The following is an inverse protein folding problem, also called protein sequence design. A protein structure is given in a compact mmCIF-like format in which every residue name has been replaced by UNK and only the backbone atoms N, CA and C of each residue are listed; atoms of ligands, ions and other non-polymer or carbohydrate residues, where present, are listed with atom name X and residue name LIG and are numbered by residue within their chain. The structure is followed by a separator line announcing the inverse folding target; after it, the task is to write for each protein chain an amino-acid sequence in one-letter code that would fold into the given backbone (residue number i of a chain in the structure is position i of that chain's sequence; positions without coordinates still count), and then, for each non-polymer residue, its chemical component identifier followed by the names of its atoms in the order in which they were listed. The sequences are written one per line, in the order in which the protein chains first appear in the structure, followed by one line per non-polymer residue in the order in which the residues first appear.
data_IF_240604591949
#
_entry.id   IF_240604591949
#
_cell.length_a   1.000
_cell.length_b   1.000
_cell.length_c   1.000
_cell.angle_alpha   90.00
_cell.angle_beta   90.00
_cell.angle_gamma   90.00
#
_symmetry.space_group_name_H-M   'P 1'
#
loop_
_entity.id
_entity.type
_entity.pdbx_description
1 polymer ?
#
# COMPACT_ATOMS: atom_id res chain seq x y z
N UNK A 1 11.81 -12.43 29.38
CA UNK A 1 11.20 -11.05 28.30
C UNK A 1 10.32 -10.41 28.51
N UNK A 2 9.00 -11.05 29.54
CA UNK A 2 7.86 -10.35 30.66
C UNK A 2 8.38 -9.09 30.82
N UNK A 3 9.41 -8.71 31.17
CA UNK A 3 9.64 -6.90 31.53
C UNK A 3 9.72 -6.26 30.93
N UNK A 4 9.87 -6.72 29.38
CA UNK A 4 10.18 -5.58 28.41
C UNK A 4 8.96 -4.95 27.69
N UNK A 5 8.18 -4.91 28.51
CA UNK A 5 6.78 -4.16 27.40
C UNK A 5 7.19 -4.79 26.18
N UNK A 6 6.19 -3.84 25.26
CA UNK A 6 5.82 -4.15 23.96
C UNK A 6 7.59 -3.46 23.69
N UNK A 7 8.12 -4.38 22.65
CA UNK A 7 9.20 -4.67 21.93
C UNK A 7 8.77 -4.57 20.55
N UNK A 8 9.61 -4.45 19.48
CA UNK A 8 10.15 -5.02 18.37
C UNK A 8 11.05 -5.66 18.04
N UNK A 9 11.16 -6.57 17.37
CA UNK A 9 12.18 -7.85 16.80
C UNK A 9 12.29 -7.78 15.43
N UNK A 10 13.40 -8.70 14.89
CA UNK A 10 13.44 -8.97 13.61
C UNK A 10 14.05 -10.69 14.20
N UNK A 11 13.63 -11.37 12.80
CA UNK A 11 13.93 -13.06 12.85
C UNK A 11 15.46 -12.39 11.04
N UNK A 12 16.39 -13.29 11.67
CA UNK A 12 17.52 -13.13 10.85
C UNK A 12 17.53 -14.70 10.44
N UNK A 13 17.99 -14.61 9.21
CA UNK A 13 19.09 -16.55 8.57
C UNK A 13 20.32 -16.45 8.73
N UNK A 14 20.61 -17.14 9.83
CA UNK A 14 21.88 -17.94 10.27
C UNK A 14 22.81 -17.78 8.91
N UNK A 15 22.36 -18.23 7.67
CA UNK A 15 22.81 -18.91 6.79
C UNK A 15 23.31 -17.64 5.53
N UNK A 16 22.79 -16.65 5.77
CA UNK A 16 22.99 -15.40 4.43
C UNK A 16 23.14 -13.89 5.65
N UNK A 17 22.87 -14.43 6.86
CA UNK A 17 22.87 -13.27 7.59
C UNK A 17 21.51 -11.96 7.22
N UNK A 18 20.81 -12.24 6.48
CA UNK A 18 19.46 -11.35 6.06
C UNK A 18 18.01 -11.12 6.84
N UNK A 19 17.85 -10.39 7.29
CA UNK A 19 16.48 -9.99 7.94
C UNK A 19 15.15 -10.68 7.22
N UNK A 20 14.54 -11.94 7.27
CA UNK A 20 13.49 -11.79 6.39
C UNK A 20 12.34 -11.96 7.10
N UNK A 21 11.89 -11.54 8.46
CA UNK A 21 11.29 -11.17 9.46
C UNK A 21 11.17 -9.71 10.34
N UNK A 22 9.90 -9.17 10.25
CA UNK A 22 10.14 -7.70 11.01
C UNK A 22 8.90 -8.29 12.18
N UNK A 23 8.38 -7.88 13.32
CA UNK A 23 7.46 -8.14 14.20
C UNK A 23 7.57 -7.27 14.91
N UNK A 24 6.24 -6.89 15.80
CA UNK A 24 5.83 -6.49 17.33
C UNK A 24 5.55 -7.79 18.52
N UNK A 25 5.98 -7.83 19.47
CA UNK A 25 5.61 -8.47 20.63
C UNK A 25 5.76 -7.73 22.11
N UNK A 26 5.14 -8.89 22.82
CA UNK A 26 5.18 -8.46 24.30
C UNK A 26 5.60 -9.97 24.92
N UNK A 27 5.65 -10.00 25.95
CA UNK A 27 6.43 -11.21 26.71
C UNK A 27 7.47 -11.81 25.53
N UNK A 28 6.63 -13.15 25.89
CA UNK A 28 7.76 -14.50 24.67
C UNK A 28 7.18 -14.48 23.27
N UNK A 29 6.26 -13.49 22.69
CA UNK A 29 5.80 -13.51 21.48
C UNK A 29 7.30 -14.06 20.33
N UNK A 30 8.15 -13.56 20.58
CA UNK A 30 9.39 -13.34 19.47
C UNK A 30 9.76 -15.31 19.92
N UNK A 31 9.24 -16.00 20.38
CA UNK A 31 9.99 -16.69 20.23
C UNK A 31 8.93 -17.93 19.75
N UNK A 32 7.42 -17.13 19.96
CA UNK A 32 6.24 -17.76 19.35
C UNK A 32 5.94 -18.78 18.03
N UNK A 33 6.81 -17.50 16.82
CA UNK A 33 7.04 -18.05 15.69
C UNK A 33 7.86 -19.38 15.50
N UNK A 34 8.84 -19.62 16.35
CA UNK A 34 9.74 -21.21 16.22
C UNK A 34 8.58 -22.62 16.08
N UNK A 35 8.01 -22.21 17.59
CA UNK A 35 7.24 -23.06 18.10
C UNK A 35 5.74 -23.40 16.77
N UNK A 36 4.96 -22.31 16.27
CA UNK A 36 4.21 -22.17 15.12
C UNK A 36 4.87 -22.38 14.21
N UNK A 37 6.07 -22.37 13.71
CA UNK A 37 6.81 -23.69 12.39
C UNK A 37 7.27 -25.04 12.95
N UNK A 38 7.08 -25.80 14.20
CA UNK A 38 7.29 -26.91 14.74
C UNK A 38 5.82 -27.49 14.65
N UNK A 39 4.77 -26.98 15.34
CA UNK A 39 3.63 -27.30 15.88
C UNK A 39 2.28 -27.20 14.59
N UNK A 40 2.47 -26.71 13.30
CA UNK A 40 1.74 -26.40 12.66
C UNK A 40 1.78 -26.49 11.14
N UNK A 41 0.87 -27.40 10.32
CA UNK A 41 1.18 -27.34 8.95
C UNK A 41 0.62 -26.41 8.03
N UNK A 42 0.38 -25.51 8.88
CA UNK A 42 -0.01 -23.99 8.40
C UNK A 42 1.03 -23.51 7.11
N UNK A 43 1.20 -23.20 5.85
CA UNK A 43 2.23 -22.54 5.25
C UNK A 43 1.93 -21.23 4.82
N UNK A 44 3.08 -20.42 5.46
CA UNK A 44 3.49 -18.86 5.11
C UNK A 44 4.80 -19.08 4.82
N UNK A 45 5.25 -17.84 4.02
CA UNK A 45 6.48 -18.02 3.89
C UNK A 45 7.86 -17.37 4.69
N UNK A 46 7.25 -16.69 6.06
CA UNK A 46 7.92 -17.08 7.13
C UNK A 46 8.34 -18.14 7.37
N UNK A 47 6.68 -18.82 7.86
CA UNK A 47 7.20 -20.52 8.67
C UNK A 47 7.91 -21.38 7.67
N UNK A 48 7.87 -21.42 6.80
CA UNK A 48 8.23 -21.94 5.97
C UNK A 48 9.98 -21.83 5.95
N UNK A 49 10.34 -20.23 5.85
CA UNK A 49 11.83 -19.94 5.51
C UNK A 49 12.28 -20.76 7.21
N UNK A 50 11.58 -20.47 8.26
CA UNK A 50 11.98 -20.50 9.53
C UNK A 50 12.17 -22.60 9.60
N UNK A 51 11.30 -23.18 8.39
CA UNK A 51 11.55 -24.54 8.44
C UNK A 51 12.69 -25.27 7.60
N UNK A 52 13.22 -24.41 7.15
CA UNK A 52 14.00 -24.52 6.21
C UNK A 52 15.17 -24.62 7.27
N UNK A 53 15.82 -23.39 7.84
CA UNK A 53 16.53 -23.07 8.55
C UNK A 53 16.79 -24.33 9.58
N UNK A 54 15.62 -24.62 10.11
CA UNK A 54 15.51 -25.89 10.95
C UNK A 54 16.30 -26.95 10.51
N UNK A 55 16.05 -27.00 8.79
CA UNK A 55 16.57 -28.55 8.58
C UNK A 55 17.61 -28.92 8.41
N UNK A 56 18.08 -27.14 8.13
CA UNK A 56 19.59 -26.68 8.57
C UNK A 56 20.49 -27.05 9.33
N UNK A 57 19.95 -27.54 10.31
CA UNK A 57 20.12 -27.83 11.73
C UNK A 57 20.75 -26.64 12.45
N UNK A 58 19.80 -25.12 11.91
CA UNK A 58 20.53 -24.25 12.70
C UNK A 58 18.80 -23.07 12.94
N UNK A 59 18.91 -22.07 13.81
CA UNK A 59 17.86 -21.85 14.06
C UNK A 59 18.12 -20.09 14.21
N UNK A 60 16.78 -19.34 13.38
CA UNK A 60 16.60 -18.47 13.40
C UNK A 60 17.53 -17.20 14.26
N UNK A 61 18.03 -16.55 13.96
CA UNK A 61 18.57 -15.42 15.09
C UNK A 61 17.67 -14.34 15.64
N UNK A 62 16.86 -14.23 16.73
CA UNK A 62 16.17 -13.06 17.27
C UNK A 62 16.98 -12.02 17.73
N UNK A 63 16.77 -10.90 17.48
CA UNK A 63 17.33 -9.98 17.66
C UNK A 63 15.95 -8.74 18.31
N UNK A 64 15.91 -8.42 19.53
CA UNK A 64 15.27 -7.01 19.44
C UNK A 64 15.88 -5.62 19.58
N UNK A 65 15.11 -5.01 18.33
CA UNK A 65 15.35 -3.67 18.50
C UNK A 65 15.24 -2.70 19.14
N UNK A 66 14.23 -2.77 19.44
CA UNK A 66 13.50 -1.45 20.67
C UNK A 66 12.65 -2.02 21.37
N UNK A 67 12.60 -1.73 22.69
CA UNK A 67 11.60 -2.47 24.07
C UNK A 67 11.65 -1.54 24.85
N UNK A 68 10.49 -1.85 25.70
CA UNK A 68 10.29 -0.39 27.06
C UNK A 68 8.84 0.75 26.15
N UNK A 69 8.48 -0.02 24.96
CA UNK A 69 7.42 1.14 24.57
C UNK A 69 5.91 0.34 25.07
N UNK A 70 4.92 1.71 24.75
CA UNK A 70 4.04 1.47 24.66
C UNK A 70 3.43 0.97 23.01
N UNK A 71 1.70 0.18 22.77
CA UNK A 71 1.39 -0.72 21.84
C UNK A 71 1.49 0.25 20.27
N UNK A 72 0.97 1.73 20.66
CA UNK A 72 1.23 2.37 19.66
C UNK A 72 2.32 3.03 19.25
N UNK A 73 3.61 3.03 19.96
CA UNK A 73 4.53 3.29 19.83
C UNK A 73 5.71 2.08 18.92
N UNK A 74 5.15 0.52 19.37
CA UNK A 74 5.78 -0.31 18.89
C UNK A 74 5.18 -0.77 17.80
N UNK A 75 3.81 -0.32 17.00
CA UNK A 75 3.92 -0.54 15.68
C UNK A 75 3.94 0.46 14.60
N UNK A 76 4.77 1.92 15.30
CA UNK A 76 5.10 2.86 14.56
C UNK A 76 6.22 2.26 14.26
N UNK A 77 6.71 1.80 15.02
CA UNK A 77 8.64 1.32 15.18
C UNK A 77 8.81 0.09 13.97
N UNK A 78 7.63 -0.61 14.09
CA UNK A 78 7.22 -2.17 13.90
C UNK A 78 7.51 -1.41 12.06
N UNK A 79 6.65 -0.70 11.59
CA UNK A 79 5.98 -0.46 10.65
C UNK A 79 7.32 0.62 9.55
N UNK A 80 8.09 1.49 10.60
CA UNK A 80 9.24 2.41 10.04
C UNK A 80 10.38 1.05 9.56
N UNK A 81 10.66 -0.33 10.79
CA UNK A 81 11.74 -0.66 9.95
C UNK A 81 10.76 -1.62 9.04
N UNK A 82 9.74 -2.08 9.17
CA UNK A 82 9.31 -2.89 7.59
C UNK A 82 9.56 -2.08 6.30
N UNK A 83 8.97 -0.68 6.41
CA UNK A 83 9.69 0.53 5.29
C UNK A 83 11.55 0.43 4.77
N UNK A 84 12.36 0.29 6.29
CA UNK A 84 13.82 0.51 6.04
C UNK A 84 14.21 -0.73 5.32
N UNK A 85 13.72 -2.33 5.77
CA UNK A 85 14.27 -3.55 4.95
C UNK A 85 13.52 -3.59 3.61
N UNK A 86 12.24 -2.98 3.54
CA UNK A 86 12.08 -3.01 2.30
C UNK A 86 10.58 -4.13 2.28
N UNK A 87 9.57 -3.94 2.46
CA UNK A 87 8.56 -5.14 2.46
C UNK A 87 8.78 -6.40 1.28
N UNK A 88 8.96 -6.30 0.08
CA UNK A 88 9.65 -7.31 -0.79
C UNK A 88 10.33 -8.00 -0.70
N UNK A 89 11.37 -8.04 0.55
CA UNK A 89 12.68 -8.86 1.18
C UNK A 89 12.03 -9.65 2.23
N UNK A 90 10.99 -9.31 2.50
CA UNK A 90 10.76 -9.58 3.87
C UNK A 90 9.52 -10.54 3.77
N UNK A 91 9.16 -11.46 4.92
CA UNK A 91 8.30 -12.66 5.01
C UNK A 91 7.25 -11.74 5.54
N UNK A 92 6.95 -11.19 5.42
CA UNK A 92 5.54 -10.02 6.48
C UNK A 92 4.50 -10.05 5.48
N UNK A 93 3.47 -10.69 5.88
CA UNK A 93 2.37 -10.80 5.30
C UNK A 93 1.30 -9.53 4.96
N UNK A 94 1.42 -8.65 5.78
CA UNK A 94 0.87 -7.34 5.88
C UNK A 94 2.11 -6.03 5.91
N UNK A 95 1.82 -4.91 5.37
CA UNK A 95 2.52 -3.46 5.60
C UNK A 95 1.98 -3.03 6.42
N UNK A 96 3.27 -2.59 7.33
CA UNK A 96 3.21 -2.31 8.30
C UNK A 96 2.14 -1.37 8.69
N UNK A 97 1.42 -0.62 9.77
CA UNK A 97 0.72 -0.01 10.49
C UNK A 97 0.56 1.69 9.83
N UNK A 98 -0.04 2.34 9.29
CA UNK A 98 0.38 3.54 8.87
C UNK A 98 1.35 3.24 7.58
N UNK A 99 0.61 2.44 7.01
CA UNK A 99 1.52 2.14 5.26
C UNK A 99 1.15 3.58 4.54
N UNK A 100 0.11 4.62 4.74
CA UNK A 100 -0.01 5.57 4.09
C UNK A 100 0.99 7.10 4.61
N UNK A 101 1.84 6.72 5.76
CA UNK A 101 2.85 7.62 5.69
C UNK A 101 4.18 6.93 5.76
N UNK A 102 4.19 6.15 5.32
CA UNK A 102 5.83 4.91 5.15
C UNK A 102 6.42 6.04 3.90
N UNK A 103 7.57 5.54 3.77
CA UNK A 103 8.70 5.88 3.42
C UNK A 103 8.18 7.04 1.70
N UNK A 104 8.44 8.26 2.27
CA UNK A 104 8.19 8.97 0.77
C UNK A 104 9.43 9.85 0.64
N UNK A 105 10.17 10.45 -0.42
CA UNK A 105 10.81 11.77 -0.68
C UNK A 105 10.50 13.02 -0.22
N UNK A 106 10.95 13.94 0.13
CA UNK A 106 10.65 15.35 0.86
C UNK A 106 9.69 15.99 -0.37
N UNK A 107 9.97 15.83 -1.60
CA UNK A 107 9.24 16.49 -2.60
C UNK A 107 7.82 16.52 -2.68
N UNK A 108 7.65 14.20 -2.42
CA UNK A 108 6.18 13.70 -2.30
C UNK A 108 5.39 14.14 -1.08
N UNK A 109 6.05 14.39 0.12
CA UNK A 109 5.51 15.08 1.09
C UNK A 109 5.37 16.23 0.87
N UNK A 110 6.30 17.17 0.32
CA UNK A 110 5.14 18.72 0.11
C UNK A 110 4.26 18.96 -0.92
N UNK A 111 4.32 18.15 -2.07
CA UNK A 111 3.26 18.00 -2.73
C UNK A 111 1.83 17.59 -2.19
N UNK A 112 1.95 16.75 -1.32
CA UNK A 112 0.96 16.06 -0.39
C UNK A 112 0.61 17.07 0.45
N UNK A 113 1.10 17.74 0.93
CA UNK A 113 0.82 18.67 1.65
C UNK A 113 0.11 20.04 1.45
N UNK A 114 0.73 20.26 0.40
CA UNK A 114 0.33 21.26 -0.13
C UNK A 114 -0.59 21.58 -1.15
N UNK A 115 -1.14 20.28 -1.25
CA UNK A 115 -1.69 19.78 -2.50
C UNK A 115 -3.34 19.96 -1.78
N UNK A 116 -4.57 21.10 -2.89
CA UNK A 116 -5.65 21.89 -2.29
C UNK A 116 -6.74 20.37 -2.58
N UNK A 117 -7.90 20.43 -1.92
CA UNK A 117 -9.17 19.21 -2.60
C UNK A 117 -9.45 19.86 -3.98
N UNK A 118 -9.48 18.45 -4.97
CA UNK A 118 -10.24 19.08 -5.93
C UNK A 118 -11.35 19.01 -6.76
N UNK A 119 -12.30 19.89 -7.58
CA UNK A 119 -13.49 19.53 -7.90
C UNK A 119 -12.97 18.81 -9.53
N UNK A 120 -14.01 17.73 -9.25
CA UNK A 120 -14.03 17.21 -10.49
C UNK A 120 -15.30 17.69 -11.47
N UNK A 121 -15.34 18.39 -12.70
CA UNK A 121 -16.34 19.21 -13.29
C UNK A 121 -16.55 18.02 -14.42
N UNK A 122 -15.45 17.43 -14.81
CA UNK A 122 -15.62 16.30 -16.24
C UNK A 122 -16.02 14.92 -16.07
N UNK A 123 -16.53 14.11 -16.53
CA UNK A 123 -16.50 12.88 -16.26
C UNK A 123 -14.93 12.38 -16.28
N UNK A 124 -14.35 11.36 -15.60
CA UNK A 124 -13.48 10.73 -15.25
C UNK A 124 -13.28 9.41 -15.01
N UNK A 125 -11.97 8.87 -15.27
CA UNK A 125 -11.51 7.68 -15.01
C UNK A 125 -10.52 7.90 -13.87
N UNK A 126 -10.43 7.33 -12.62
CA UNK A 126 -9.70 7.22 -11.70
C UNK A 126 -8.40 6.18 -11.98
N UNK A 127 -7.31 6.11 -12.42
CA UNK A 127 -6.38 5.27 -12.71
C UNK A 127 -5.61 5.38 -11.00
N UNK A 128 -5.84 4.68 -10.11
CA UNK A 128 -5.00 4.53 -9.24
C UNK A 128 -3.51 3.23 -9.20
N UNK A 129 -2.80 3.95 -9.01
CA UNK A 129 -1.06 3.70 -9.76
C UNK A 129 -0.16 3.16 -8.01
N UNK A 130 0.60 2.04 -8.31
CA UNK A 130 1.12 2.09 -6.96
C UNK A 130 2.70 2.04 -7.36
N UNK A 131 3.59 2.56 -6.59
CA UNK A 131 5.09 2.37 -6.99
C UNK A 131 5.59 3.98 -7.58
N UNK A 132 4.61 4.72 -7.53
CA UNK A 132 4.80 6.05 -8.30
C UNK A 132 5.91 6.76 -7.40
N UNK A 133 6.94 7.17 -8.01
CA UNK A 133 8.15 8.48 -7.05
C UNK A 133 8.00 9.52 -7.99
N UNK A 134 8.12 10.91 -7.43
CA UNK A 134 7.81 12.15 -8.57
C UNK A 134 9.29 12.48 -9.28
N UNK A 135 10.52 11.39 -8.58
CA UNK A 135 11.89 11.65 -8.81
C UNK A 135 12.29 10.89 -9.70
N UNK A 136 11.76 9.19 -10.14
CA UNK A 136 12.35 8.35 -10.89
C UNK A 136 11.05 7.55 -11.50
N UNK A 137 9.94 7.70 -11.38
CA UNK A 137 8.92 7.52 -12.12
C UNK A 137 8.64 8.36 -13.60
N UNK A 138 9.36 7.72 -14.53
CA UNK A 138 9.03 8.30 -16.16
C UNK A 138 7.71 8.06 -16.45
N UNK A 139 7.21 9.30 -17.52
CA UNK A 139 5.99 9.48 -17.40
C UNK A 139 5.55 8.35 -18.59
N UNK A 140 6.24 7.67 -19.61
CA UNK A 140 5.79 6.34 -19.86
C UNK A 140 5.28 5.16 -19.26
N UNK A 141 6.33 5.30 -18.20
CA UNK A 141 5.74 4.26 -17.11
C UNK A 141 4.22 4.74 -16.39
N UNK A 142 4.15 6.12 -15.69
CA UNK A 142 3.26 6.24 -15.24
C UNK A 142 2.03 6.01 -16.45
N UNK A 143 2.05 6.51 -17.95
CA UNK A 143 0.96 6.23 -18.42
C UNK A 143 0.45 4.84 -18.17
N UNK A 144 1.65 3.44 -18.71
CA UNK A 144 1.60 2.18 -18.74
C UNK A 144 0.61 1.86 -17.24
N UNK A 145 0.89 2.46 -16.44
CA UNK A 145 0.13 1.78 -15.14
C UNK A 145 -1.09 2.35 -14.65
N UNK A 146 -1.24 3.47 -15.32
CA UNK A 146 -2.50 4.27 -15.38
C UNK A 146 -3.52 3.60 -16.65
N UNK A 147 -2.72 3.39 -17.78
CA UNK A 147 -3.71 2.95 -18.97
C UNK A 147 -4.24 1.23 -18.61
N UNK A 148 -3.21 0.16 -18.24
CA UNK A 148 -3.39 -1.08 -18.36
C UNK A 148 -4.01 -1.43 -17.07
N UNK A 149 -4.44 -2.74 -18.02
CA UNK A 149 -4.98 -3.97 -16.73
C UNK A 149 -6.05 -3.85 -15.76
N UNK A 150 -7.14 -2.95 -16.41
CA UNK A 150 -8.26 -2.48 -15.40
C UNK A 150 -9.31 -3.63 -15.61
N UNK A 151 -9.96 -4.05 -14.24
CA UNK A 151 -11.44 -4.88 -14.13
C UNK A 151 -12.28 -3.86 -14.17
N UNK A 152 -12.48 -3.29 -15.79
CA UNK A 152 -13.86 -2.14 -15.00
C UNK A 152 -14.43 -2.88 -16.51
N UNK A 153 -16.06 -1.98 -16.76
CA UNK A 153 -16.52 -2.11 -17.86
C UNK A 153 -16.83 -0.85 -18.16
N UNK A 154 -15.99 -0.28 -19.26
CA UNK A 154 -15.78 1.38 -20.02
C UNK A 154 -17.13 1.51 -20.70
N UNK A 155 -17.75 0.52 -21.42
CA UNK A 155 -18.77 0.68 -21.81
C UNK A 155 -20.08 1.54 -21.44
N UNK A 156 -20.22 1.21 -19.99
CA UNK A 156 -21.23 1.99 -19.64
C UNK A 156 -20.69 3.38 -19.11
N UNK A 157 -19.58 4.18 -19.33
CA UNK A 157 -19.31 5.12 -18.88
C UNK A 157 -18.64 6.21 -19.65
N UNK A 158 -18.99 7.14 -19.95
CA UNK A 158 -18.70 8.23 -21.05
C UNK A 158 -17.29 9.12 -20.49
N UNK A 159 -16.15 8.47 -19.67
CA UNK A 159 -15.07 9.21 -19.17
C UNK A 159 -14.46 9.49 -20.28
N UNK A 160 -14.12 11.03 -20.36
CA UNK A 160 -13.14 12.05 -21.29
C UNK A 160 -12.07 11.68 -20.72
N UNK A 161 -11.49 12.15 -19.65
CA UNK A 161 -10.32 11.97 -19.04
C UNK A 161 -9.78 10.54 -18.01
N UNK A 162 -8.45 10.51 -17.72
CA UNK A 162 -7.97 9.26 -16.85
C UNK A 162 -7.18 10.10 -15.84
N UNK A 163 -7.22 9.99 -14.85
CA UNK A 163 -6.80 10.54 -13.52
C UNK A 163 -5.42 9.34 -13.49
N UNK A 164 -4.62 9.80 -13.37
CA UNK A 164 -2.95 8.73 -12.47
C UNK A 164 -2.94 9.34 -11.13
N UNK A 165 -3.84 8.30 -9.76
CA UNK A 165 -3.43 8.63 -8.79
C UNK A 165 -2.76 8.08 -7.96
N UNK A 166 -1.99 8.89 -7.06
CA UNK A 166 -1.05 8.30 -6.30
C UNK A 166 -1.35 8.76 -4.94
N UNK A 167 -1.38 8.05 -3.88
CA UNK A 167 -1.70 8.80 -2.62
C UNK A 167 -2.82 9.62 -2.14
N UNK A 168 -3.49 9.29 -3.03
CA UNK A 168 -5.12 10.55 -2.90
C UNK A 168 -4.79 11.82 -3.93
N UNK A 169 -3.51 11.93 -4.61
CA UNK A 169 -3.01 12.98 -5.10
C UNK A 169 -3.00 12.78 -6.91
N UNK A 170 -3.71 13.70 -7.55
CA UNK A 170 -3.41 13.52 -8.70
C UNK A 170 -2.29 13.77 -9.89
N UNK A 171 -1.60 12.80 -9.97
CA UNK A 171 -0.08 13.00 -10.66
C UNK A 171 -0.03 13.89 -12.40
N UNK A 172 -0.87 12.69 -12.96
CA UNK A 172 -1.09 13.70 -14.49
C UNK A 172 -2.59 12.90 -15.05
N UNK A 173 -2.73 13.87 -15.61
CA UNK A 173 -4.17 14.08 -16.68
C UNK A 173 -3.63 13.20 -17.79
N UNK A 174 -4.94 12.08 -18.49
CA UNK A 174 -4.86 11.79 -19.58
C UNK A 174 -6.36 12.04 -20.49
N UNK A 175 -6.08 12.22 -21.89
CA UNK A 175 -7.61 12.18 -22.44
C UNK A 175 -7.54 10.76 -23.24
N UNK A 176 -8.90 10.24 -22.68
CA UNK A 176 -9.00 8.49 -23.11
C UNK A 176 -9.28 8.95 -24.53
N UNK A 177 -8.52 8.04 -25.80
CA UNK A 177 -9.19 8.34 -27.15
C UNK A 177 -9.89 6.74 -27.22
N UNK A 178 -10.15 6.06 -26.50
CA UNK A 178 -10.71 4.10 -26.49
C UNK A 178 -10.11 3.76 -26.04
N UNK A 179 -11.25 3.09 -25.60
CA UNK A 179 -11.02 1.63 -24.78
C UNK A 179 -11.14 0.89 -25.00
N UNK A 180 -9.90 0.29 -25.08
CA UNK A 180 -10.09 -1.48 -25.92
C UNK A 180 -9.57 -3.29 -24.75
N UNK A 181 -10.02 -4.16 -25.26
CA UNK A 181 -10.33 -5.17 -24.39
C UNK A 181 -8.68 -6.02 -24.70
N UNK A 182 -8.08 -6.52 -23.66
CA UNK A 182 -6.68 -7.27 -23.62
C UNK A 182 -7.16 -8.79 -24.33
N UNK A 183 -7.08 -9.30 -25.26
CA UNK A 183 -7.34 -10.66 -25.75
C UNK A 183 -7.14 -11.71 -25.07
N UNK A 184 -5.83 -11.87 -24.04
CA UNK A 184 -5.43 -12.58 -23.21
C UNK A 184 -5.84 -12.59 -22.14
N UNK A 185 -6.07 -11.36 -21.10
CA UNK A 185 -5.72 -11.64 -19.70
C UNK A 185 -7.76 -10.89 -19.72
N UNK A 186 -7.92 -10.82 -20.61
CA UNK A 186 -9.84 -10.03 -20.73
C UNK A 186 -9.99 -8.70 -20.14
N UNK A 187 -8.84 -7.97 -19.61
CA UNK A 187 -8.80 -6.74 -18.55
C UNK A 187 -8.93 -5.69 -19.81
N UNK A 188 -9.34 -4.38 -19.61
CA UNK A 188 -9.42 -3.10 -20.38
C UNK A 188 -8.70 -2.47 -20.09
N UNK A 189 -7.73 -2.03 -20.94
CA UNK A 189 -6.92 -0.67 -21.00
C UNK A 189 -7.63 0.15 -21.86
N UNK A 190 -6.71 1.81 -22.08
CA UNK A 190 -7.18 2.79 -22.77
C UNK A 190 -5.89 3.37 -23.92
N UNK A 191 -6.19 3.43 -24.50
CA UNK A 191 -4.96 4.52 -25.56
C UNK A 191 -5.48 5.75 -25.06
N UNK A 192 -4.70 6.56 -25.08
CA UNK A 192 -4.54 8.22 -25.17
C UNK A 192 -3.48 8.71 -25.06
N UNK A 193 -3.14 9.90 -24.78
CA UNK A 193 -2.17 10.81 -24.64
C UNK A 193 -2.56 12.09 -23.49
N UNK A 194 -1.34 12.61 -22.85
CA UNK A 194 -1.29 13.58 -22.23
C UNK A 194 -2.54 14.63 -22.18
N UNK A 195 -3.26 15.14 -21.25
CA UNK A 195 -4.43 16.12 -21.51
C UNK A 195 -4.09 17.75 -21.87
N UNK A 196 -4.27 18.59 -22.47
CA UNK A 196 -3.87 19.59 -22.67
C UNK A 196 -3.69 20.74 -21.27
N UNK A 197 -2.46 21.19 -21.39
CA UNK A 197 -2.04 22.29 -20.25
C UNK A 197 -3.43 23.06 -18.97
N UNK A 198 -4.29 23.18 -20.22
CA UNK A 198 -5.20 24.33 -19.42
C UNK A 198 -6.30 23.09 -18.42
N UNK A 199 -6.32 21.82 -18.94
CA UNK A 199 -7.12 21.02 -18.14
C UNK A 199 -5.99 20.47 -17.11
N UNK A 200 -4.83 19.78 -17.81
CA UNK A 200 -4.18 19.79 -16.47
C UNK A 200 -3.26 20.58 -15.55
N UNK A 201 -3.60 22.05 -15.75
CA UNK A 201 -3.96 22.76 -14.33
C UNK A 201 -4.64 22.81 -13.91
N UNK A 202 -5.98 22.37 -13.99
CA UNK A 202 -7.21 22.37 -13.47
C UNK A 202 -6.91 21.10 -12.84
N UNK A 203 -6.49 20.37 -12.62
CA UNK A 203 -6.22 19.26 -11.66
C UNK A 203 -5.20 18.55 -11.24
N UNK A 204 -4.05 18.63 -11.77
CA UNK A 204 -2.43 18.34 -12.05
C UNK A 204 -2.44 18.43 -9.80
N UNK A 205 -1.94 17.77 -8.76
CA UNK A 205 -1.48 17.96 -7.77
C UNK A 205 -2.53 18.18 -6.80
N UNK A 206 -3.63 18.32 -7.31
CA UNK A 206 -4.73 17.91 -6.31
C UNK A 206 -5.35 16.74 -5.75
N UNK A 207 -6.19 16.95 -4.38
CA UNK A 207 -6.24 15.54 -3.46
C UNK A 207 -8.05 15.17 -4.02
N UNK A 208 -8.06 14.19 -4.00
CA UNK A 208 -8.94 13.21 -4.26
C UNK A 208 -9.88 12.89 -2.93
N UNK A 209 -9.20 12.61 -2.13
CA UNK A 209 -9.71 12.23 -0.51
C UNK A 209 -11.23 12.56 -0.46
N UNK A 210 -11.80 13.65 -0.71
CA UNK A 210 -13.08 14.11 -0.50
C UNK A 210 -13.89 13.22 -1.11
N UNK A 211 -13.68 12.78 -2.29
CA UNK A 211 -14.38 11.50 -3.25
C UNK A 211 -14.18 10.45 -2.80
N UNK A 212 -13.42 9.74 -2.51
CA UNK A 212 -12.88 8.44 -2.12
C UNK A 212 -13.37 8.25 -0.14
N UNK A 213 -12.59 9.17 0.35
CA UNK A 213 -12.84 8.85 1.80
C UNK A 213 -14.26 9.62 2.32
N UNK A 214 -14.74 8.28 2.91
CA UNK A 214 -16.34 8.51 3.56
C UNK A 214 -16.43 8.36 5.46
N UNK A 215 -17.63 8.88 5.97
CA UNK A 215 -17.48 8.29 7.29
C UNK A 215 -18.82 7.82 7.29
N UNK A 216 -18.77 6.62 7.89
CA UNK A 216 -20.31 5.28 7.99
C UNK A 216 -19.62 4.96 9.65
N UNK A 217 -21.13 5.06 10.14
CA UNK A 217 -21.50 4.62 11.41
C UNK A 217 -21.55 2.91 11.80
N UNK A 218 -20.81 2.40 12.09
CA UNK A 218 -21.03 0.51 12.34
C UNK A 218 -22.26 0.59 12.73
N UNK A 219 -22.76 0.05 12.32
CA UNK A 219 -24.21 -0.60 12.13
C UNK A 219 -24.34 -2.01 12.76
N UNK A 220 -23.47 -2.88 12.77
CA UNK A 220 -23.27 -3.90 13.09
C UNK A 220 -22.02 -4.46 14.33
N UNK A 221 -21.95 -5.30 15.11
CA UNK A 221 -20.96 -5.85 15.56
C UNK A 221 -20.39 -4.69 17.06
N UNK A 222 -19.00 -5.46 17.45
CA UNK A 222 -18.45 -4.92 18.55
C UNK A 222 -18.04 -3.30 18.29
N UNK A 223 -18.51 -2.88 17.36
CA UNK A 223 -17.97 -1.31 16.96
C UNK A 223 -19.30 -0.55 16.41
N UNK A 224 -20.46 -1.14 17.32
CA UNK A 224 -21.84 -0.73 16.65
C UNK A 224 -22.08 0.51 17.27
N UNK A 225 -22.23 1.66 16.32
CA UNK A 225 -22.25 3.20 16.91
C UNK A 225 -20.97 4.22 16.79
N UNK A 226 -19.40 3.39 16.89
CA UNK A 226 -18.44 4.15 16.59
C UNK A 226 -18.70 4.61 15.01
N UNK A 227 -18.19 6.15 14.96
CA UNK A 227 -17.88 6.58 13.66
C UNK A 227 -16.45 5.69 12.83
N UNK A 228 -16.60 5.23 11.71
CA UNK A 228 -15.12 5.23 11.00
C UNK A 228 -15.10 5.71 9.96
N UNK A 229 -13.74 6.04 9.64
CA UNK A 229 -13.54 6.51 8.08
C UNK A 229 -13.40 4.98 7.54
N UNK A 230 -14.38 5.70 5.93
CA UNK A 230 -14.16 4.11 4.91
C UNK A 230 -13.22 5.31 3.67
N UNK A 231 -12.75 4.08 3.15
CA UNK A 231 -11.98 4.46 1.70
C UNK A 231 -12.95 3.44 0.62
N UNK A 232 -13.05 4.64 -0.26
CA UNK A 232 -14.03 3.63 -1.25
C UNK A 232 -12.47 2.72 -2.79
N UNK A 233 -11.69 2.54 -2.29
CA UNK A 233 -10.89 2.37 -3.17
C UNK A 233 -11.09 1.89 -4.55
N UNK A 234 -12.76 1.14 -4.83
CA UNK A 234 -13.11 0.84 -5.36
C UNK A 234 -13.56 2.12 -6.49
N UNK A 235 -13.87 3.09 -6.27
CA UNK A 235 -14.42 4.27 -7.05
C UNK A 235 -13.43 4.31 -8.25
N UNK A 236 -13.61 4.62 -9.28
CA UNK A 236 -13.25 4.40 -10.79
C UNK A 236 -13.96 5.45 -11.53
N UNK A 237 -14.63 5.84 -11.65
CA UNK A 237 -15.84 6.81 -12.55
C UNK A 237 -15.99 7.49 -11.76
N UNK A 238 -16.17 8.62 -12.13
CA UNK A 238 -16.78 10.20 -11.49
C UNK A 238 -17.27 10.93 -12.86
N UNK A 239 -18.28 11.38 -12.41
CA UNK A 239 -19.44 12.26 -13.22
C UNK A 239 -19.81 11.43 -14.71
N UNK A 240 -19.50 10.31 -14.92
CA UNK A 240 -19.84 9.07 -15.52
C UNK A 240 -21.25 8.81 -15.76
#
# INVERSE_FOLDING_TARGET
IEKLGYYVYTLTDPFDGFVFYVGKGQGNRVFAHVNDALETETSTDKLDRIRQIIKGDEKPIHSIIRHGMDEQTAFEVEAALIDAYGFKDLHNEVLGHGSDRGISSAKELEIKYAAEPVIIEDPVFLGFVTGYDPELTKDEDLFQDTSYCWKVNPEKHDAKYAFAVHRMIIREVYIIETWLRDPMNKRWYFEGYPAPEDVRQKYLYKDISSYIVGTTVCKKGKRKGQVITTVNQNLKWVNC
#
